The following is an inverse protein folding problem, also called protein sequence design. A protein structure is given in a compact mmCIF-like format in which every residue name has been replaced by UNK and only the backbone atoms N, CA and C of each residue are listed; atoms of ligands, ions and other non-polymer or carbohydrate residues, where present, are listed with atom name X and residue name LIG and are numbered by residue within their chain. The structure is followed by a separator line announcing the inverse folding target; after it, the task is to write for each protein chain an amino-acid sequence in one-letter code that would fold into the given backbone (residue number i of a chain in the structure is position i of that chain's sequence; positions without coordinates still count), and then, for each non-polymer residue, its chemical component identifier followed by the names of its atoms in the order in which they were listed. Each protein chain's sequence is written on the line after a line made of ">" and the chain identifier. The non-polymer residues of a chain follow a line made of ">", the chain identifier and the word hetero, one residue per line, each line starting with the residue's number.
data_IF_388884864645
#
_entry.id   IF_388884864645
#
_cell.length_a   1.000
_cell.length_b   1.000
_cell.length_c   1.000
_cell.angle_alpha   90.00
_cell.angle_beta   90.00
_cell.angle_gamma   90.00
#
_symmetry.space_group_name_H-M   'P 1'
#
loop_
_entity.id
_entity.type
_entity.pdbx_description
1 polymer ?
#
# COMPACT_ATOMS: atom_id res chain seq x y z
N UNK A 1 -9.64 -4.02 -14.23
CA UNK A 1 -9.15 -4.46 -12.89
C UNK A 1 -9.41 -4.07 -11.58
N UNK A 2 -10.43 -4.46 -11.02
CA UNK A 2 -10.12 -4.47 -9.26
C UNK A 2 -8.90 -4.68 -9.09
N UNK A 3 -8.46 -3.89 -8.19
CA UNK A 3 -7.35 -4.15 -7.65
C UNK A 3 -7.70 -5.27 -6.54
N UNK A 4 -7.14 -6.73 -6.26
CA UNK A 4 -7.47 -7.84 -5.28
C UNK A 4 -6.77 -7.61 -4.16
N UNK A 5 -6.95 -6.11 -3.48
CA UNK A 5 -6.53 -5.77 -2.44
C UNK A 5 -7.76 -5.31 -1.46
N UNK A 6 -7.82 -6.47 -0.41
CA UNK A 6 -8.69 -6.49 0.99
C UNK A 6 -8.63 -5.02 1.63
N UNK A 7 -8.49 -4.12 1.16
CA UNK A 7 -8.22 -2.69 1.71
C UNK A 7 -9.11 -1.64 0.90
N UNK A 8 -10.07 -1.96 0.53
CA UNK A 8 -10.63 -0.86 -0.11
C UNK A 8 -12.24 -1.44 0.65
N UNK A 9 -12.89 -0.81 0.55
CA UNK A 9 -14.42 -1.02 0.92
C UNK A 9 -14.96 -1.29 -0.48
N UNK A 10 -16.05 -2.17 -0.25
CA UNK A 10 -16.88 -2.82 -1.48
C UNK A 10 -17.47 -1.20 -2.30
N UNK A 11 -16.80 -1.33 -3.37
CA UNK A 11 -17.37 -0.35 -4.23
C UNK A 11 -19.04 0.09 -4.54
N UNK A 12 -19.56 0.77 -5.22
CA UNK A 12 -21.03 0.80 -6.07
C UNK A 12 -21.14 1.08 -7.15
N UNK A 13 -21.79 -0.20 -7.54
CA UNK A 13 -21.49 -0.20 -9.33
C UNK A 13 -21.04 0.25 -10.17
N UNK A 14 -19.50 -0.54 -10.11
CA UNK A 14 -18.47 0.14 -11.03
C UNK A 14 -17.42 0.83 -10.59
N UNK A 15 -17.84 1.70 -9.29
CA UNK A 15 -16.95 2.76 -8.92
C UNK A 15 -15.79 2.24 -8.08
N UNK A 16 -14.60 2.42 -8.04
CA UNK A 16 -13.76 1.64 -6.68
C UNK A 16 -13.79 2.24 -5.52
N UNK A 17 -14.08 1.51 -4.26
CA UNK A 17 -14.48 1.75 -3.02
C UNK A 17 -13.29 2.59 -2.47
N UNK A 18 -13.19 3.40 -1.29
CA UNK A 18 -12.19 4.31 -0.80
C UNK A 18 -11.03 3.60 0.29
N UNK A 19 -9.89 3.16 -0.22
CA UNK A 19 -8.74 2.75 0.40
C UNK A 19 -9.09 2.71 2.35
N UNK A 20 -9.21 1.56 2.72
CA UNK A 20 -9.58 1.43 4.23
C UNK A 20 -8.00 1.84 5.31
N UNK A 21 -8.49 3.11 5.88
CA UNK A 21 -7.46 3.09 6.90
C UNK A 21 -7.38 2.20 8.03
N UNK A 22 -5.87 2.46 8.55
CA UNK A 22 -5.95 1.26 9.72
C UNK A 22 -6.37 1.79 11.13
N UNK A 23 -7.12 3.18 10.96
CA UNK A 23 -8.08 4.06 11.90
C UNK A 23 -9.56 3.87 11.99
N UNK A 24 -10.09 2.95 10.83
CA UNK A 24 -11.16 2.46 10.44
C UNK A 24 -11.20 1.37 11.01
N UNK A 25 -10.61 0.42 11.55
CA UNK A 25 -10.78 -0.74 12.37
C UNK A 25 -10.55 -1.05 13.58
N UNK A 26 -11.95 -1.16 14.50
CA UNK A 26 -12.34 -1.36 15.54
C UNK A 26 -11.39 -2.51 16.55
N UNK A 27 -10.92 -3.40 15.37
CA UNK A 27 -10.46 -4.63 15.89
C UNK A 27 -8.69 -4.30 15.94
N UNK A 28 -8.13 -4.12 16.66
CA UNK A 28 -6.66 -3.90 17.18
C UNK A 28 -5.44 -4.52 16.63
N UNK A 29 -6.10 -6.03 16.15
CA UNK A 29 -5.15 -6.60 15.44
C UNK A 29 -5.20 -6.67 13.60
N UNK A 30 -6.40 -5.74 13.22
CA UNK A 30 -6.33 -5.61 12.04
C UNK A 30 -5.76 -4.22 11.55
N UNK A 31 -5.55 -3.44 12.41
CA UNK A 31 -4.97 -2.03 12.64
C UNK A 31 -3.67 -2.15 12.83
N UNK A 32 -3.43 -3.58 13.37
CA UNK A 32 -1.60 -3.80 13.07
C UNK A 32 -1.36 -4.07 12.08
N UNK A 33 -2.01 -5.04 11.57
CA UNK A 33 -1.85 -5.66 9.96
C UNK A 33 -1.63 -4.69 9.21
N UNK A 34 -2.42 -3.42 9.30
CA UNK A 34 -2.31 -2.68 7.97
C UNK A 34 -1.16 -1.46 8.59
N UNK A 35 -0.85 -1.36 9.86
CA UNK A 35 0.31 -0.54 9.98
C UNK A 35 1.55 -1.08 9.91
N UNK A 36 1.64 -2.80 9.52
CA UNK A 36 2.70 -3.46 9.21
C UNK A 36 2.88 -3.23 7.68
N UNK A 37 1.45 -3.18 6.99
CA UNK A 37 1.35 -3.22 5.53
C UNK A 37 2.26 -2.28 5.08
N UNK A 38 1.90 -0.66 5.60
CA UNK A 38 1.95 0.45 5.67
C UNK A 38 3.68 0.18 5.80
N UNK A 39 3.99 0.03 6.82
CA UNK A 39 5.60 0.23 7.23
C UNK A 39 6.45 -0.30 6.04
N UNK A 40 5.61 -1.38 5.86
CA UNK A 40 6.36 -2.61 4.87
C UNK A 40 6.62 -1.88 3.14
N UNK A 41 5.18 -1.60 2.54
CA UNK A 41 5.02 -0.68 1.14
C UNK A 41 6.17 0.43 1.25
N UNK A 42 5.96 1.55 2.66
CA UNK A 42 7.06 2.19 2.19
C UNK A 42 8.63 2.28 2.16
N UNK A 43 8.91 1.08 2.90
CA UNK A 43 10.70 0.59 3.00
C UNK A 43 10.92 0.01 1.56
N UNK A 44 9.97 -0.93 0.98
CA UNK A 44 10.46 -1.09 -0.34
C UNK A 44 10.23 0.14 -1.30
N UNK A 45 9.21 0.99 -1.29
CA UNK A 45 9.50 1.87 -2.50
C UNK A 45 10.52 2.65 -2.19
N UNK A 46 10.78 2.89 -1.24
CA UNK A 46 12.25 3.83 -0.76
C UNK A 46 13.77 2.81 -1.43
N UNK A 47 13.79 1.77 -1.09
CA UNK A 47 14.80 0.84 -1.53
C UNK A 47 14.35 0.91 -3.05
N UNK A 48 13.49 0.62 -3.56
CA UNK A 48 13.14 0.38 -5.19
C UNK A 48 13.70 1.79 -5.77
N UNK A 49 13.54 3.30 -5.49
CA UNK A 49 14.05 4.70 -5.38
C UNK A 49 15.43 4.35 -5.56
N UNK A 50 15.61 3.95 -4.50
CA UNK A 50 17.56 4.55 -4.24
C UNK A 50 18.00 3.43 -5.48
N UNK A 51 17.47 2.36 -5.54
CA UNK A 51 18.45 1.54 -6.89
C UNK A 51 18.34 1.71 -7.86
N UNK A 52 16.97 1.99 -8.41
CA UNK A 52 17.00 2.99 -9.63
C UNK A 52 17.77 4.07 -10.26
N UNK A 53 17.52 4.92 -9.20
CA UNK A 53 18.87 6.13 -9.01
C UNK A 53 19.74 5.65 -9.11
N UNK A 54 20.58 4.62 -8.39
CA UNK A 54 22.14 4.25 -8.40
C UNK A 54 21.90 3.10 -10.35
N UNK A 55 21.21 2.45 -10.81
CA UNK A 55 21.11 2.12 -12.01
C UNK A 55 21.14 2.98 -13.18
N UNK A 56 20.65 3.88 -13.34
CA UNK A 56 20.20 5.00 -13.98
C UNK A 56 21.72 5.90 -14.11
N UNK A 57 22.29 5.92 -13.19
CA UNK A 57 23.51 6.69 -12.24
C UNK A 57 24.76 5.42 -13.26
N UNK A 58 24.65 4.32 -13.35
CA UNK A 58 25.66 3.42 -13.93
C UNK A 58 25.07 3.49 -15.24
N UNK A 59 24.49 3.52 -15.36
CA UNK A 59 24.29 3.47 -17.02
C UNK A 59 24.39 4.96 -18.05
N UNK A 60 25.29 6.31 -17.06
CA UNK A 60 25.54 7.15 -17.60
C UNK A 60 26.83 7.19 -17.73
#
# INVERSE_FOLDING_TARGET
>A
TEPSSFFHEPGTDGEPGLPLRAEDFPDPFRRGLLHIARATSQAELSWLHSTLAELDGATA
#
